data_IF_287139676980
#
_entry.id   IF_287139676980
#
_cell.length_a   1.000
_cell.length_b   1.000
_cell.length_c   1.000
_cell.angle_alpha   90.00
_cell.angle_beta   90.00
_cell.angle_gamma   90.00
#
_symmetry.space_group_name_H-M   'P 1'
#
loop_
_entity.id
_entity.type
_entity.pdbx_description
1 polymer ?
#
# COMPACT_ATOMS: atom_id res chain seq x y z
N UNK A 1 18.36 -3.00 7.83
CA UNK A 1 17.69 -3.83 6.58
C UNK A 1 17.61 -2.80 5.91
N UNK A 2 17.38 -2.83 4.34
CA UNK A 2 16.86 -1.88 3.28
C UNK A 2 15.83 -2.39 3.04
N UNK A 3 14.94 -1.82 3.00
CA UNK A 3 13.61 -2.29 2.75
C UNK A 3 13.89 -1.91 1.13
N UNK A 4 12.84 -3.11 0.30
CA UNK A 4 12.83 -3.22 -1.18
C UNK A 4 11.37 -3.75 -1.50
N UNK A 5 10.77 -4.23 -0.38
CA UNK A 5 9.53 -4.96 -1.02
C UNK A 5 8.76 -3.91 -1.70
N UNK A 6 7.44 -4.31 -2.83
CA UNK A 6 6.46 -3.85 -3.05
C UNK A 6 5.10 -3.68 -2.71
N UNK A 7 4.78 -2.76 -1.90
CA UNK A 7 3.85 -2.72 -1.27
C UNK A 7 2.59 -1.73 -1.63
N UNK A 8 1.52 -2.93 -1.84
CA UNK A 8 -0.18 -2.12 -1.66
C UNK A 8 -0.55 -1.96 -0.47
N UNK A 9 -1.09 -0.65 -0.25
CA UNK A 9 -1.52 -0.03 0.98
C UNK A 9 -3.24 0.10 0.75
N UNK A 10 -4.21 -0.81 0.85
CA UNK A 10 -5.56 -0.11 1.06
C UNK A 10 -6.31 0.47 2.23
N UNK A 11 -6.74 1.19 2.53
CA UNK A 11 -7.25 2.07 3.02
C UNK A 11 -8.24 3.16 2.72
N UNK A 12 -8.94 3.08 3.74
CA UNK A 12 -10.34 4.65 3.52
C UNK A 12 -10.34 5.96 4.16
N UNK A 13 -9.44 5.69 5.10
CA UNK A 13 -9.33 6.68 6.16
C UNK A 13 -7.51 7.35 5.34
N UNK A 14 -7.69 9.14 4.35
CA UNK A 14 -6.63 9.56 4.00
C UNK A 14 -5.77 9.81 5.14
N UNK A 15 -5.48 10.04 5.71
CA UNK A 15 -4.78 10.54 6.99
C UNK A 15 -3.50 9.04 7.13
N UNK A 16 -4.73 8.25 7.48
CA UNK A 16 -3.87 6.88 8.03
C UNK A 16 -3.03 6.07 6.69
N UNK A 17 -3.84 6.44 5.35
CA UNK A 17 -3.24 5.96 4.46
C UNK A 17 -1.75 6.38 4.03
N UNK A 18 -1.69 8.04 3.71
CA UNK A 18 -0.48 8.75 3.64
C UNK A 18 0.37 8.66 4.69
N UNK A 19 0.12 8.97 6.06
CA UNK A 19 0.65 8.10 7.50
C UNK A 19 1.87 6.91 6.91
N UNK A 20 0.58 5.41 6.45
CA UNK A 20 1.87 4.26 6.02
C UNK A 20 2.32 4.47 5.04
N UNK A 21 2.16 4.93 4.02
CA UNK A 21 2.56 5.20 2.69
C UNK A 21 4.43 6.01 3.35
N UNK A 22 4.33 7.40 3.74
CA UNK A 22 5.16 7.75 4.25
C UNK A 22 6.14 7.38 5.09
N UNK A 23 5.79 6.24 5.86
CA UNK A 23 6.81 5.58 6.90
C UNK A 23 7.23 4.64 6.17
N UNK A 24 6.54 3.52 5.14
CA UNK A 24 7.23 2.58 4.59
C UNK A 24 8.39 3.10 3.31
N UNK A 25 7.83 3.64 2.33
CA UNK A 25 8.70 4.72 1.49
C UNK A 25 9.87 4.90 2.26
N UNK A 26 10.09 5.75 3.43
CA UNK A 26 11.27 6.49 4.15
C UNK A 26 12.15 4.56 4.78
N UNK A 27 11.43 3.77 4.78
CA UNK A 27 12.07 2.72 5.30
C UNK A 27 12.72 2.00 3.49
N UNK A 28 12.70 2.30 2.80
CA UNK A 28 13.43 1.67 1.45
C UNK A 28 11.72 1.22 0.44
N UNK A 29 10.67 1.20 1.20
CA UNK A 29 9.77 0.36 0.40
C UNK A 29 9.15 0.95 -0.59
N UNK A 30 9.13 0.25 -1.88
CA UNK A 30 8.27 1.11 -3.24
C UNK A 30 6.51 1.24 -2.36
N UNK A 31 5.95 1.71 -2.50
CA UNK A 31 4.51 2.09 -2.28
C UNK A 31 3.55 2.53 -2.96
N UNK A 32 2.52 1.69 -2.94
CA UNK A 32 1.36 2.54 -3.86
C UNK A 32 0.08 2.24 -3.00
N UNK A 33 -0.87 2.94 -2.96
CA UNK A 33 -1.80 3.37 -2.55
C UNK A 33 -3.01 3.08 -3.22
N UNK A 34 -4.17 2.58 -2.46
CA UNK A 34 -5.58 2.52 -2.95
C UNK A 34 -6.81 3.24 -1.70
N UNK A 35 -7.31 3.77 -1.99
CA UNK A 35 -8.51 4.63 -1.72
C UNK A 35 -10.03 3.41 -0.88
N UNK A 36 -9.86 2.53 -1.94
CA UNK A 36 -11.18 1.38 -1.79
C UNK A 36 -10.77 -0.05 -2.25
N UNK A 37 -11.22 -0.58 -1.87
CA UNK A 37 -10.71 -2.08 -2.08
C UNK A 37 -10.99 -2.16 -3.43
N UNK A 38 -12.04 -1.81 -4.50
CA UNK A 38 -11.95 -2.19 -5.68
C UNK A 38 -10.53 -1.49 -6.60
N UNK A 39 -10.55 -0.20 -6.16
CA UNK A 39 -8.93 0.47 -6.87
C UNK A 39 -7.77 -0.76 -6.34
N UNK A 40 -7.49 -1.06 -5.00
CA UNK A 40 -6.78 -2.60 -4.85
C UNK A 40 -6.55 -3.29 -5.43
N UNK A 41 -8.28 -3.98 -5.94
CA UNK A 41 -8.19 -5.03 -6.50
C UNK A 41 -7.88 -4.79 -8.45
N UNK A 42 -8.00 -3.55 -8.83
CA UNK A 42 -7.19 -3.26 -9.71
C UNK A 42 -6.49 -3.05 -9.76
N UNK A 43 -5.44 -2.48 -8.95
CA UNK A 43 -4.20 -2.85 -9.31
C UNK A 43 -3.28 -4.36 -8.95
N UNK A 44 -3.91 -5.00 -8.40
CA UNK A 44 -3.31 -5.90 -8.21
C UNK A 44 -3.59 -6.95 -9.61
N UNK A 45 -4.80 -7.23 -10.23
CA UNK A 45 -4.70 -7.26 -11.60
C UNK A 45 -3.52 -6.71 -12.94
N UNK A 46 -2.73 -5.56 -12.33
CA UNK A 46 -2.11 -4.90 -13.09
C UNK A 46 -0.45 -4.82 -13.14
N UNK A 47 -0.36 -5.21 -11.53
CA UNK A 47 1.02 -5.35 -10.54
C UNK A 47 1.01 -6.44 -9.51
N UNK A 48 2.28 -7.35 -9.74
CA UNK A 48 2.46 -7.83 -8.32
C UNK A 48 3.04 -7.29 -7.33
N UNK A 49 2.57 -7.31 -6.37
CA UNK A 49 2.77 -7.14 -4.86
C UNK A 49 3.62 -8.13 -3.64
N UNK A 50 4.23 -7.71 -3.02
CA UNK A 50 4.81 -8.70 -2.10
C UNK A 50 4.39 -8.87 -0.48
N UNK A 51 4.06 -7.63 -0.68
CA UNK A 51 2.79 -7.13 0.55
C UNK A 51 1.58 -6.45 0.09
N UNK A 52 0.58 -7.18 0.86
CA UNK A 52 -0.65 -6.19 0.61
C UNK A 52 -1.29 -5.82 2.09
N UNK A 53 -1.16 -4.55 2.67
CA UNK A 53 -1.66 -4.00 3.49
C UNK A 53 -3.12 -3.50 3.53
N UNK A 54 -4.23 -4.34 4.28
CA UNK A 54 -5.56 -3.95 4.24
C UNK A 54 -5.99 -3.64 5.57
N UNK A 55 -7.10 -2.28 5.99
CA UNK A 55 -8.12 -2.51 7.13
C UNK A 55 -8.81 -3.70 6.51
N UNK A 56 -9.60 -4.00 7.56
CA UNK A 56 -10.48 -4.97 7.32
C UNK A 56 -12.07 -4.53 8.17
N UNK A 57 -12.86 -4.18 7.94
CA UNK A 57 -14.02 -3.92 8.23
C UNK A 57 -15.04 -5.29 8.52
#
# INVERSE_FOLDING_TARGET
MKGNAHILVVEDEQDMLLGLRKILSKQGHHVQIAETGSLGAQKLEQSYFDIVITDLK
#
